data_IF_663269371947
#
_entry.id   IF_663269371947
#
_cell.length_a   1.000
_cell.length_b   1.000
_cell.length_c   1.000
_cell.angle_alpha   90.00
_cell.angle_beta   90.00
_cell.angle_gamma   90.00
#
_symmetry.space_group_name_H-M   'P 1'
#
loop_
_entity.id
_entity.type
_entity.pdbx_description
1 polymer ?
#
# COMPACT_ATOMS: atom_id res chain seq x y z
N UNK A 1 13.57 14.09 -1.37
CA UNK A 1 12.93 13.54 -0.08
C UNK A 1 11.34 13.41 -0.34
N UNK A 2 11.31 12.60 -1.39
CA UNK A 2 10.69 11.67 -2.09
C UNK A 2 10.49 9.80 -1.48
N UNK A 3 9.58 9.48 -0.63
CA UNK A 3 9.44 8.11 -0.24
C UNK A 3 10.56 7.85 0.62
N UNK A 4 11.08 9.08 1.41
CA UNK A 4 11.71 9.03 2.73
C UNK A 4 11.07 8.86 3.99
N UNK A 5 10.93 7.92 4.49
CA UNK A 5 10.51 7.10 5.57
C UNK A 5 11.36 8.21 7.50
N UNK A 6 10.47 8.65 8.26
CA UNK A 6 10.50 8.68 9.25
C UNK A 6 9.70 8.85 10.54
N UNK A 7 10.25 8.55 11.54
CA UNK A 7 9.49 8.68 12.91
C UNK A 7 9.27 10.22 13.50
N UNK A 8 7.86 10.38 13.85
CA UNK A 8 7.54 11.19 14.37
C UNK A 8 5.98 11.17 15.03
N UNK A 9 6.07 11.70 16.68
CA UNK A 9 4.93 11.38 17.74
C UNK A 9 4.76 9.61 17.81
N UNK A 10 5.53 9.11 17.65
CA UNK A 10 5.32 7.35 17.64
C UNK A 10 4.71 6.54 16.54
N UNK A 11 4.61 7.47 15.66
CA UNK A 11 4.14 7.04 14.04
C UNK A 11 4.94 6.92 12.70
N UNK A 12 5.06 5.82 12.10
CA UNK A 12 5.80 6.32 11.02
C UNK A 12 5.34 6.62 9.82
N UNK A 13 5.92 7.79 8.99
CA UNK A 13 5.61 8.65 8.02
C UNK A 13 6.45 8.57 6.74
N UNK A 14 6.00 8.49 5.57
CA UNK A 14 6.32 8.49 4.23
C UNK A 14 6.05 9.87 3.52
N UNK A 15 7.02 10.79 3.55
CA UNK A 15 6.74 11.73 2.78
C UNK A 15 6.15 11.41 1.10
N UNK A 16 5.12 11.76 0.76
CA UNK A 16 4.74 11.56 -0.53
C UNK A 16 5.02 12.93 -1.45
N UNK A 17 4.85 13.99 -1.04
CA UNK A 17 5.21 15.47 -1.70
C UNK A 17 6.04 16.18 -0.71
N UNK A 18 6.29 17.45 -0.93
CA UNK A 18 6.74 18.66 -0.53
C UNK A 18 7.14 19.87 -1.25
N UNK A 19 7.17 20.73 -1.28
CA UNK A 19 7.07 21.96 -1.27
C UNK A 19 8.29 22.95 -0.66
N UNK A 20 9.38 23.61 -0.85
CA UNK A 20 9.87 24.56 -0.25
C UNK A 20 9.47 25.75 -0.98
N UNK A 21 9.08 26.46 0.41
CA UNK A 21 9.27 27.71 0.13
C UNK A 21 10.11 28.61 0.73
N UNK A 22 10.31 30.02 0.42
CA UNK A 22 11.06 31.16 0.87
C UNK A 22 10.17 32.36 0.55
N UNK A 23 9.60 32.67 1.63
CA UNK A 23 8.76 33.49 2.00
C UNK A 23 9.42 35.14 1.66
N UNK A 24 9.01 36.00 1.27
CA UNK A 24 9.80 37.65 1.39
C UNK A 24 9.86 37.62 2.31
N UNK A 25 9.48 37.71 3.49
CA UNK A 25 9.65 38.26 5.05
C UNK A 25 9.69 36.49 6.05
N UNK A 26 10.98 36.39 6.48
CA UNK A 26 10.61 34.86 7.61
C UNK A 26 11.38 34.06 7.35
N UNK A 27 11.25 33.01 7.83
CA UNK A 27 12.19 31.21 7.31
C UNK A 27 11.37 30.89 6.51
N UNK A 28 12.21 30.45 5.88
CA UNK A 28 11.85 29.28 5.10
C UNK A 28 11.13 27.82 5.62
N UNK A 29 10.13 27.76 4.80
CA UNK A 29 9.59 26.67 5.66
C UNK A 29 9.46 25.33 4.32
N UNK A 30 9.05 24.13 4.75
CA UNK A 30 8.81 22.93 4.05
C UNK A 30 7.95 22.06 3.96
N UNK A 31 6.31 22.53 2.96
CA UNK A 31 4.90 21.71 3.59
C UNK A 31 5.35 20.47 2.73
N UNK A 32 4.73 19.39 3.56
CA UNK A 32 4.73 18.18 3.34
C UNK A 32 3.41 17.84 3.22
N UNK A 33 3.26 17.02 2.05
CA UNK A 33 1.76 15.45 2.27
C UNK A 33 2.70 14.22 2.84
N UNK A 34 2.37 14.17 3.77
CA UNK A 34 2.42 12.64 4.81
C UNK A 34 1.60 11.47 4.90
N UNK A 35 2.30 10.23 4.64
CA UNK A 35 1.41 9.42 4.38
C UNK A 35 1.66 8.46 5.87
N UNK A 36 0.83 8.30 6.84
CA UNK A 36 0.57 7.37 8.12
C UNK A 36 0.92 6.00 7.68
N UNK A 37 1.96 4.99 7.53
CA UNK A 37 2.50 3.88 6.97
C UNK A 37 1.81 2.70 7.85
N UNK A 38 0.99 3.19 9.21
CA UNK A 38 0.61 2.54 9.63
C UNK A 38 -1.11 2.06 9.45
N UNK A 39 -2.28 3.45 9.57
CA UNK A 39 -2.95 3.77 9.14
C UNK A 39 -3.86 4.06 7.83
N UNK A 40 -2.51 4.50 6.86
CA UNK A 40 -2.69 4.59 5.97
C UNK A 40 -3.44 6.14 5.50
N UNK A 41 -3.57 7.26 6.20
CA UNK A 41 -3.96 7.89 6.23
C UNK A 41 -2.92 9.46 5.66
N UNK A 42 -3.73 10.30 5.19
CA UNK A 42 -2.67 11.34 4.48
C UNK A 42 -2.72 12.51 4.98
N UNK A 43 -2.07 13.64 5.52
CA UNK A 43 -2.00 14.51 5.80
C UNK A 43 -0.98 15.42 5.85
N UNK A 44 -1.37 16.88 6.12
CA UNK A 44 -0.61 17.98 5.27
C UNK A 44 -0.22 18.87 6.23
N UNK A 45 1.54 18.34 6.52
CA UNK A 45 2.46 19.24 7.43
C UNK A 45 3.42 19.83 7.14
N UNK A 46 3.69 21.36 7.94
CA UNK A 46 4.43 22.16 7.39
C UNK A 46 6.14 21.96 8.73
N UNK A 47 6.80 22.02 7.74
CA UNK A 47 8.42 21.85 8.55
C UNK A 47 8.87 23.54 8.92
N UNK A 48 9.51 23.38 9.48
CA UNK A 48 10.86 24.65 9.55
C UNK A 48 11.87 24.20 8.61
N UNK A 49 12.41 24.87 7.54
CA UNK A 49 13.94 24.43 6.80
C UNK A 49 14.85 24.11 7.63
N UNK A 50 15.42 22.70 7.17
CA UNK A 50 16.26 22.36 8.22
C UNK A 50 15.86 22.00 9.27
N UNK A 51 14.91 21.43 9.78
CA UNK A 51 14.32 20.52 10.75
C UNK A 51 14.89 19.05 10.48
N UNK A 52 15.05 18.51 11.85
CA UNK A 52 15.95 17.39 11.64
C UNK A 52 14.80 16.66 12.13
N UNK A 53 14.69 15.50 11.32
CA UNK A 53 13.55 13.93 11.46
C UNK A 53 14.60 12.86 11.75
N UNK A 54 14.06 12.04 12.31
CA UNK A 54 14.36 10.68 12.70
C UNK A 54 14.44 9.67 12.00
N UNK A 55 15.29 9.18 10.73
CA UNK A 55 14.64 8.28 9.89
C UNK A 55 14.36 7.51 10.70
N UNK A 56 13.16 6.63 9.77
CA UNK A 56 12.64 5.32 9.98
C UNK A 56 13.44 4.21 9.55
N UNK A 57 13.69 3.21 9.49
CA UNK A 57 14.10 1.91 8.50
C UNK A 57 13.17 1.43 8.35
N UNK A 58 12.68 1.43 7.12
CA UNK A 58 11.67 0.11 6.72
C UNK A 58 12.38 -0.66 6.14
N UNK A 59 11.98 -1.94 5.80
CA UNK A 59 12.29 -3.14 5.59
C UNK A 59 11.03 -4.30 5.27
N UNK A 60 11.80 -3.95 3.57
CA UNK A 60 10.37 -5.02 2.78
C UNK A 60 10.78 -6.38 2.85
N UNK A 61 10.18 -7.32 3.00
CA UNK A 61 10.40 -8.93 2.55
C UNK A 61 9.65 -9.58 1.54
N UNK A 62 10.03 -10.42 0.92
CA UNK A 62 9.23 -11.26 0.03
C UNK A 62 8.35 -12.42 0.55
N UNK A 63 7.74 -12.88 0.79
CA UNK A 63 7.04 -13.64 1.98
C UNK A 63 5.88 -14.35 0.28
N UNK A 64 5.81 -15.52 0.73
CA UNK A 64 4.78 -16.70 0.48
C UNK A 64 3.65 -16.34 0.90
N UNK A 65 2.20 -15.92 0.46
CA UNK A 65 1.07 -16.32 1.39
C UNK A 65 0.46 -17.97 1.25
N UNK A 66 0.10 -18.09 2.29
CA UNK A 66 0.22 -19.55 2.21
C UNK A 66 -1.31 -19.65 2.54
N UNK A 67 -2.20 -19.00 3.96
CA UNK A 67 -3.58 -19.73 3.72
C UNK A 67 -4.23 -18.45 4.40
N UNK A 68 -5.30 -18.17 4.50
CA UNK A 68 -6.08 -17.10 5.37
C UNK A 68 -7.33 -17.25 5.45
N UNK A 69 -7.70 -17.00 6.64
CA UNK A 69 -9.06 -17.21 7.48
C UNK A 69 -9.28 -15.78 8.82
N UNK A 70 -9.40 -16.02 9.89
CA UNK A 70 -9.20 -14.97 10.60
C UNK A 70 -8.16 -14.52 10.77
N UNK A 71 -6.89 -14.78 10.34
CA UNK A 71 -5.49 -14.76 10.28
C UNK A 71 -4.99 -15.00 8.79
N UNK A 72 -3.93 -14.56 8.21
CA UNK A 72 -3.32 -14.14 7.01
C UNK A 72 -2.06 -14.81 7.03
N UNK A 73 -2.00 -16.31 6.70
CA UNK A 73 -0.44 -16.75 7.19
C UNK A 73 0.33 -16.05 5.57
N UNK A 74 2.10 -16.11 5.80
CA UNK A 74 2.74 -15.69 5.24
C UNK A 74 4.14 -16.30 5.60
N UNK A 75 5.06 -16.53 4.76
CA UNK A 75 5.96 -17.31 5.02
C UNK A 75 7.24 -16.81 4.11
N UNK A 76 8.33 -16.38 4.99
CA UNK A 76 10.05 -16.01 4.66
C UNK A 76 10.14 -16.99 3.64
N UNK A 77 10.62 -16.50 2.32
CA UNK A 77 11.25 -17.52 1.44
C UNK A 77 12.90 -18.08 1.83
N UNK A 78 13.19 -16.90 2.56
CA UNK A 78 14.71 -17.31 2.53
C UNK A 78 14.94 -17.96 3.99
N UNK A 79 14.50 -17.76 5.09
CA UNK A 79 14.32 -18.05 6.39
C UNK A 79 13.42 -18.99 6.71
N UNK A 80 12.38 -19.07 6.05
CA UNK A 80 11.38 -20.15 6.44
C UNK A 80 10.40 -19.98 7.81
N UNK A 81 10.51 -18.56 7.98
CA UNK A 81 9.66 -17.76 9.39
C UNK A 81 8.55 -17.72 9.06
N UNK A 82 7.20 -17.82 9.58
CA UNK A 82 6.05 -17.06 9.57
C UNK A 82 5.92 -16.46 10.40
N UNK A 83 4.88 -15.64 10.18
CA UNK A 83 4.15 -14.46 10.22
C UNK A 83 3.10 -14.82 9.73
N UNK A 84 2.04 -13.96 10.82
CA UNK A 84 0.48 -13.81 10.63
C UNK A 84 -0.27 -12.59 10.84
N UNK A 85 -1.22 -11.95 9.74
CA UNK A 85 -1.96 -10.81 9.81
C UNK A 85 -3.41 -10.93 10.02
N UNK A 86 -3.94 -10.33 11.26
CA UNK A 86 -5.24 -10.46 11.25
C UNK A 86 -6.11 -9.81 9.97
N UNK A 87 -7.00 -10.52 9.78
CA UNK A 87 -8.02 -10.55 8.55
C UNK A 87 -8.31 -8.73 8.65
N UNK A 88 -8.72 -8.37 9.74
CA UNK A 88 -9.10 -6.78 9.59
C UNK A 88 -7.73 -5.97 9.54
N UNK A 89 -6.71 -6.09 9.38
CA UNK A 89 -5.55 -5.26 8.75
C UNK A 89 -5.04 -5.49 7.12
N UNK A 90 -6.01 -6.58 6.60
CA UNK A 90 -6.20 -6.82 5.07
C UNK A 90 -7.53 -6.97 4.29
N UNK A 91 -8.46 -6.47 4.92
CA UNK A 91 -9.45 -5.50 4.35
C UNK A 91 -9.99 -5.70 2.97
N UNK A 92 -8.58 -5.77 2.54
CA UNK A 92 -8.41 -4.52 0.71
C UNK A 92 -7.60 -5.35 0.32
N UNK A 93 -6.63 -5.98 0.64
CA UNK A 93 -5.67 -6.78 0.42
C UNK A 93 -6.22 -8.54 0.02
N UNK A 94 -6.62 -8.91 0.92
CA UNK A 94 -7.02 -9.99 1.28
C UNK A 94 -8.03 -10.56 0.05
N UNK A 95 -8.68 -9.76 -0.49
CA UNK A 95 -9.69 -10.12 -2.12
C UNK A 95 -8.51 -10.27 -3.04
N UNK A 96 -7.35 -9.84 -2.63
CA UNK A 96 -6.51 -10.63 -4.46
C UNK A 96 -5.64 -11.20 -3.93
N UNK A 97 -5.26 -12.13 -2.32
CA UNK A 97 -4.46 -12.75 -2.03
C UNK A 97 -4.64 -14.12 -2.80
N UNK A 98 -3.93 -14.50 -3.52
CA UNK A 98 -4.00 -15.89 -3.89
C UNK A 98 -3.05 -17.10 -3.48
N UNK A 99 -3.25 -18.31 -2.49
CA UNK A 99 -2.47 -19.28 -2.06
C UNK A 99 -1.06 -19.58 -3.05
N UNK A 100 0.08 -19.81 -2.61
CA UNK A 100 1.30 -19.55 -2.96
C UNK A 100 2.22 -18.38 -3.52
N UNK A 101 1.08 -16.99 -3.67
CA UNK A 101 1.66 -16.25 -4.28
C UNK A 101 2.80 -15.16 -3.15
N UNK A 102 3.76 -14.84 -4.56
CA UNK A 102 5.01 -13.84 -3.50
C UNK A 102 4.31 -12.32 -3.46
N UNK A 103 4.15 -12.05 -1.98
CA UNK A 103 3.74 -10.46 -1.90
C UNK A 103 4.78 -9.97 -0.80
N UNK A 104 4.83 -8.81 -0.70
CA UNK A 104 5.93 -7.53 -0.15
C UNK A 104 5.18 -7.43 0.96
N UNK A 105 6.34 -7.63 1.67
CA UNK A 105 5.15 -7.27 3.27
C UNK A 105 6.60 -6.23 4.09
N UNK A 106 5.88 -5.19 4.72
CA UNK A 106 6.28 -4.52 4.59
C UNK A 106 6.91 -4.15 6.55
N UNK A 107 8.19 -4.00 6.84
CA UNK A 107 8.12 -3.91 8.78
C UNK A 107 8.97 -2.78 8.85
N UNK A 108 8.31 -2.80 9.91
CA UNK A 108 9.39 -1.28 10.70
C UNK A 108 9.99 -1.98 11.79
N UNK A 109 11.09 -2.69 12.28
CA UNK A 109 11.53 -3.47 13.31
C UNK A 109 10.93 -4.93 13.35
N UNK A 110 10.18 -5.02 14.22
CA UNK A 110 9.31 -6.55 14.27
C UNK A 110 7.79 -6.49 14.34
N UNK A 111 7.27 -4.78 14.09
CA UNK A 111 6.17 -4.54 13.69
C UNK A 111 6.02 -4.93 12.19
N UNK A 112 4.66 -5.28 11.46
CA UNK A 112 4.24 -5.12 10.20
C UNK A 112 3.32 -3.78 9.86
N UNK A 113 3.41 -2.94 9.22
CA UNK A 113 3.00 -1.80 8.60
C UNK A 113 1.89 -2.48 7.70
N UNK A 114 2.13 -3.43 6.73
CA UNK A 114 1.50 -3.94 5.88
C UNK A 114 1.82 -4.53 4.55
N UNK A 115 1.10 -5.09 3.83
CA UNK A 115 1.64 -5.77 2.43
C UNK A 115 1.29 -4.80 0.98
N UNK A 116 2.09 -4.84 0.19
CA UNK A 116 2.21 -4.08 -1.04
C UNK A 116 1.90 -5.69 -2.04
N UNK A 117 0.66 -5.00 -2.41
CA UNK A 117 0.21 -6.48 -3.90
C UNK A 117 1.63 -5.92 -4.74
N UNK A 118 1.31 -7.39 -5.27
CA UNK A 118 2.26 -6.82 -7.61
C UNK A 118 1.26 -5.85 -8.05
N UNK A 119 1.85 -4.45 -8.73
CA UNK A 119 1.14 -4.07 -9.09
C UNK A 119 0.57 -4.97 -10.64
N UNK A 120 0.78 -6.20 -11.08
CA UNK A 120 -0.52 -6.83 -11.86
C UNK A 120 0.06 -8.40 -11.07
N UNK A 121 -1.43 -8.69 -11.50
CA UNK A 121 -1.93 -10.14 -10.75
C UNK A 121 -2.60 -10.36 -11.89
N UNK A 122 -2.78 -12.17 -12.13
CA UNK A 122 -3.35 -12.79 -13.26
C UNK A 122 -4.45 -13.84 -11.78
N UNK A 123 -5.70 -13.04 -13.12
CA UNK A 123 -6.94 -13.95 -11.69
C UNK A 123 -7.59 -15.11 -12.58
N UNK A 124 -8.26 -16.20 -12.48
CA UNK A 124 -8.96 -16.71 -13.30
C UNK A 124 -10.65 -16.22 -13.37
N UNK A 125 -11.14 -15.72 -14.30
CA UNK A 125 -12.37 -15.21 -14.59
C UNK A 125 -12.97 -15.93 -14.29
N UNK A 126 -14.03 -16.29 -13.15
CA UNK A 126 -15.25 -16.82 -13.22
C UNK A 126 -16.40 -16.52 -14.05
N UNK A 127 -16.81 -15.57 -13.71
CA UNK A 127 -17.96 -14.88 -13.91
C UNK A 127 -18.11 -13.25 -14.66
N UNK A 128 -18.34 -13.29 -16.05
CA UNK A 128 -18.03 -11.58 -16.44
C UNK A 128 -20.03 -11.24 -17.23
N UNK A 129 -19.99 -9.75 -16.74
CA UNK A 129 -21.13 -9.47 -17.72
C UNK A 129 -20.26 -9.24 -19.02
N UNK A 130 -21.73 -8.61 -19.94
CA UNK A 130 -21.43 -8.84 -21.46
C UNK A 130 -20.35 -7.57 -21.67
N UNK A 131 -19.66 -7.22 -22.29
CA UNK A 131 -18.99 -5.77 -22.79
C UNK A 131 -20.26 -4.94 -23.80
N UNK A 132 -20.24 -4.03 -23.31
CA UNK A 132 -21.43 -3.26 -23.53
C UNK A 132 -20.37 -1.77 -24.59
N UNK A 133 -20.77 -1.84 -25.65
CA UNK A 133 -19.77 -0.28 -26.37
C UNK A 133 -20.75 0.33 -26.15
N UNK A 134 -21.00 0.74 -25.08
CA UNK A 134 -21.64 2.64 -24.86
C UNK A 134 -20.89 3.60 -26.04
N UNK A 135 -22.07 4.78 -25.99
CA UNK A 135 -21.46 5.90 -26.43
C UNK A 135 -20.25 6.47 -25.38
N UNK A 136 -19.50 6.15 -24.67
CA UNK A 136 -18.42 6.81 -23.87
C UNK A 136 -16.96 6.95 -24.80
N UNK A 137 -16.56 7.91 -25.38
CA UNK A 137 -15.12 7.66 -25.19
C UNK A 137 -14.04 7.52 -24.83
N UNK A 138 -14.11 6.89 -23.75
CA UNK A 138 -12.92 6.48 -22.49
C UNK A 138 -13.66 5.30 -21.72
N UNK A 139 -12.53 4.18 -21.46
CA UNK A 139 -12.48 3.46 -20.43
C UNK A 139 -13.47 3.00 -20.18
N UNK A 140 -14.18 2.15 -20.94
CA UNK A 140 -15.33 0.99 -21.23
C UNK A 140 -14.94 0.04 -20.04
N UNK A 141 -16.11 -0.15 -19.31
CA UNK A 141 -15.35 -1.16 -17.89
C UNK A 141 -16.83 -1.78 -18.22
N UNK A 142 -16.37 -3.15 -17.59
CA UNK A 142 -17.60 -4.41 -17.31
C UNK A 142 -16.72 -5.40 -15.87
N UNK A 143 -18.08 -5.62 -15.31
CA UNK A 143 -18.05 -5.96 -14.35
C UNK A 143 -17.49 -7.98 -14.66
N UNK A 144 -16.70 -8.14 -13.90
CA UNK A 144 -16.20 -9.70 -13.66
C UNK A 144 -16.10 -10.00 -12.06
N UNK A 145 -16.26 -11.74 -12.11
CA UNK A 145 -15.99 -12.08 -10.85
C UNK A 145 -14.39 -12.78 -10.89
N UNK A 146 -13.92 -13.14 -9.81
CA UNK A 146 -12.57 -13.86 -9.64
C UNK A 146 -12.79 -14.19 -8.47
N UNK A 147 -12.63 -15.36 -8.20
CA UNK A 147 -12.34 -15.97 -6.90
C UNK A 147 -13.30 -16.20 -6.28
N UNK A 148 -15.08 -15.78 -6.46
CA UNK A 148 -15.57 -15.06 -5.93
C UNK A 148 -15.67 -13.89 -5.43
N UNK A 149 -15.00 -12.60 -5.76
CA UNK A 149 -15.03 -11.60 -5.66
C UNK A 149 -15.33 -11.03 -7.44
N UNK A 150 -16.59 -9.55 -6.89
CA UNK A 150 -16.71 -9.00 -7.46
C UNK A 150 -15.54 -7.80 -7.88
N UNK A 151 -15.18 -7.35 -9.39
CA UNK A 151 -14.23 -6.60 -9.89
C UNK A 151 -14.83 -6.02 -11.29
N UNK A 152 -14.54 -4.81 -10.86
CA UNK A 152 -14.64 -3.60 -12.28
C UNK A 152 -13.39 -3.70 -13.09
N UNK A 153 -12.99 -4.00 -14.49
CA UNK A 153 -11.86 -4.45 -15.27
C UNK A 153 -12.38 -3.68 -16.58
N UNK A 154 -11.40 -2.81 -17.16
CA UNK A 154 -11.39 -1.90 -18.26
C UNK A 154 -11.34 -2.90 -19.33
N UNK A 155 -12.49 -2.66 -20.34
CA UNK A 155 -12.49 -2.90 -21.86
C UNK A 155 -11.37 -2.91 -22.42
N UNK A 156 -10.71 -3.57 -22.70
CA UNK A 156 -9.47 -2.97 -24.00
C UNK A 156 -9.91 -2.93 -25.81
#
# INVERSE_FOLDING_TARGET
>A
MYGVTFEMDGNVYRIVEFQHVKPGKGGAFVRTKLRNLRTGSVNDITFTAGEKMEQAIIEKKKMQYLYGGETYCFMDMETYDQVEIPEERLEWEKKFLLEGQIIEIVFYGSEILGVNLPEKMTFVVTEAAPAVSGNTATNAQKEVTIDNLIKIINIE
#
